data_IF_832702192637
#
_entry.id   IF_832702192637
#
_cell.length_a   1.000
_cell.length_b   1.000
_cell.length_c   1.000
_cell.angle_alpha   90.00
_cell.angle_beta   90.00
_cell.angle_gamma   90.00
#
_symmetry.space_group_name_H-M   'P 1'
#
loop_
_entity.id
_entity.type
_entity.pdbx_description
1 polymer ?
#
# COMPACT_ATOMS: atom_id res chain seq x y z
N UNK A 1 -19.46 -11.95 -6.77
CA UNK A 1 -19.04 -11.21 -5.65
C UNK A 1 -18.84 -11.96 -4.37
N UNK A 2 -17.90 -12.64 -4.04
CA UNK A 2 -17.62 -13.42 -2.97
C UNK A 2 -18.65 -12.98 -1.71
N UNK A 3 -19.44 -13.82 -1.15
CA UNK A 3 -20.26 -13.22 -0.02
C UNK A 3 -19.52 -12.91 1.31
N UNK A 4 -18.38 -13.69 1.76
CA UNK A 4 -17.44 -12.18 2.93
C UNK A 4 -16.97 -11.38 2.26
N UNK A 5 -16.86 -10.70 1.20
CA UNK A 5 -16.01 -9.23 0.55
C UNK A 5 -17.38 -8.31 0.58
N UNK A 6 -18.81 -9.02 0.57
CA UNK A 6 -20.14 -8.28 0.71
C UNK A 6 -20.30 -7.80 1.53
N UNK A 7 -20.11 -8.59 2.76
CA UNK A 7 -20.00 -7.81 4.21
C UNK A 7 -19.10 -7.00 4.66
N UNK A 8 -17.76 -7.33 4.33
CA UNK A 8 -16.71 -6.93 5.14
C UNK A 8 -16.50 -5.39 4.34
N UNK A 9 -16.60 -5.39 2.96
CA UNK A 9 -15.92 -3.98 2.06
C UNK A 9 -16.49 -2.76 2.80
N UNK A 10 -17.33 -2.53 3.51
CA UNK A 10 -17.41 -1.20 3.98
C UNK A 10 -16.53 -1.01 5.37
N UNK A 11 -16.41 -2.24 6.03
CA UNK A 11 -15.17 -1.98 7.33
C UNK A 11 -13.90 -1.86 6.91
N UNK A 12 -13.93 -2.51 5.62
CA UNK A 12 -12.30 -2.23 5.32
C UNK A 12 -12.01 -1.32 4.48
N UNK A 13 -13.08 -0.79 3.58
CA UNK A 13 -12.89 0.47 3.18
C UNK A 13 -13.03 1.54 4.23
N UNK A 14 -13.19 1.73 4.88
CA UNK A 14 -12.92 2.85 6.60
C UNK A 14 -11.90 2.46 7.12
N UNK A 15 -11.12 0.99 7.29
CA UNK A 15 -10.19 1.14 7.95
C UNK A 15 -9.07 1.34 6.79
N UNK A 16 -9.26 1.45 5.86
CA UNK A 16 -8.19 1.88 4.85
C UNK A 16 -7.82 3.34 4.54
N UNK A 17 -9.09 4.11 4.94
CA UNK A 17 -9.12 5.37 5.05
C UNK A 17 -8.25 6.15 6.35
N UNK A 18 -8.80 5.08 7.47
CA UNK A 18 -7.62 5.16 8.67
C UNK A 18 -6.54 5.41 8.28
N UNK A 19 -5.84 4.28 7.66
CA UNK A 19 -4.69 4.13 7.50
C UNK A 19 -3.50 4.67 6.54
N UNK A 20 -4.76 5.09 5.74
CA UNK A 20 -3.90 6.41 4.20
C UNK A 20 -4.32 7.80 4.41
N UNK A 21 -4.89 8.40 5.47
CA UNK A 21 -5.18 9.61 5.66
C UNK A 21 -4.18 9.77 6.67
N UNK A 22 -3.38 11.33 6.49
CA UNK A 22 -3.05 11.56 7.46
C UNK A 22 -3.94 11.90 8.29
N UNK A 23 -3.14 12.28 9.57
CA UNK A 23 -3.89 12.87 11.20
C UNK A 23 -4.69 14.64 10.64
N UNK A 24 -4.38 15.21 10.21
CA UNK A 24 -4.89 16.32 9.78
C UNK A 24 -6.02 16.43 8.33
N UNK A 25 -6.33 15.22 8.21
CA UNK A 25 -7.40 14.93 7.13
C UNK A 25 -8.38 14.03 7.24
N UNK A 26 -8.08 13.65 8.79
CA UNK A 26 -9.15 12.31 9.47
C UNK A 26 -10.26 13.39 10.39
N UNK A 27 -11.15 12.78 9.63
CA UNK A 27 -12.58 13.44 10.37
C UNK A 27 -12.14 13.22 12.13
N UNK A 28 -13.09 13.69 13.40
CA UNK A 28 -12.70 13.44 14.48
C UNK A 28 -13.00 11.77 15.02
N UNK A 29 -12.37 11.74 16.20
CA UNK A 29 -11.72 10.19 16.48
C UNK A 29 -13.53 9.45 17.00
N UNK A 30 -14.15 10.85 17.53
CA UNK A 30 -15.65 10.60 18.07
C UNK A 30 -16.42 10.29 16.47
N UNK A 31 -16.00 10.82 15.52
CA UNK A 31 -16.89 10.48 14.28
C UNK A 31 -16.83 9.15 13.55
N UNK A 32 -15.26 9.19 13.27
CA UNK A 32 -14.87 8.13 12.77
C UNK A 32 -15.60 6.60 13.91
N UNK A 33 -15.53 6.78 14.70
CA UNK A 33 -15.64 5.44 15.61
C UNK A 33 -16.89 5.27 16.13
N UNK A 34 -18.09 6.24 15.35
CA UNK A 34 -19.45 6.32 15.45
C UNK A 34 -19.73 5.65 13.91
N UNK A 35 -18.75 6.00 12.94
CA UNK A 35 -18.99 5.11 11.65
C UNK A 35 -18.80 3.70 11.43
N UNK A 36 -17.49 3.43 12.15
CA UNK A 36 -17.30 2.46 12.18
C UNK A 36 -18.09 1.13 12.72
N UNK A 37 -18.83 1.97 13.98
CA UNK A 37 -19.89 1.01 15.13
C UNK A 37 -21.03 0.66 14.11
N UNK A 38 -21.45 1.86 13.30
CA UNK A 38 -22.37 1.95 11.94
C UNK A 38 -22.16 0.39 11.08
N UNK A 39 -21.05 0.62 10.43
CA UNK A 39 -20.31 -0.55 9.61
C UNK A 39 -20.40 -2.00 10.62
N UNK A 40 -19.90 -1.94 11.78
CA UNK A 40 -19.73 -3.30 11.94
C UNK A 40 -21.39 -3.86 11.99
N UNK A 41 -22.14 -3.57 12.76
CA UNK A 41 -23.48 -3.60 13.20
C UNK A 41 -24.05 -3.84 12.02
N UNK A 42 -24.13 -2.92 10.73
CA UNK A 42 -24.40 -3.62 9.60
C UNK A 42 -23.66 -5.16 8.98
N UNK A 43 -22.40 -5.04 9.34
CA UNK A 43 -21.66 -6.44 8.62
C UNK A 43 -22.46 -7.41 9.73
N UNK A 44 -22.64 -7.13 10.78
CA UNK A 44 -23.06 -8.31 11.49
C UNK A 44 -24.72 -9.14 11.14
N UNK A 45 -25.26 -8.13 10.95
CA UNK A 45 -26.83 -7.76 10.25
C UNK A 45 -26.52 -8.67 8.92
N UNK A 46 -25.78 -8.33 8.15
CA UNK A 46 -26.04 -8.69 6.75
C UNK A 46 -25.05 -10.13 6.65
N UNK A 47 -24.12 -10.41 7.47
CA UNK A 47 -23.59 -11.68 7.38
C UNK A 47 -24.75 -13.08 7.84
N UNK A 48 -25.98 -12.74 9.48
CA UNK A 48 -26.67 -13.49 9.19
C UNK A 48 -27.71 -13.12 7.95
N UNK A 49 -28.08 -12.67 7.20
CA UNK A 49 -28.99 -12.58 6.13
C UNK A 49 -27.96 -13.30 5.16
N UNK A 50 -26.96 -13.47 5.08
CA UNK A 50 -26.25 -14.25 4.16
C UNK A 50 -26.14 -15.54 4.62
N UNK A 51 -26.94 -15.76 5.83
CA UNK A 51 -26.68 -17.38 6.22
C UNK A 51 -25.53 -17.58 7.00
N UNK A 52 -24.80 -16.87 7.80
CA UNK A 52 -23.85 -16.88 8.30
C UNK A 52 -24.46 -17.55 9.79
N UNK A 53 -23.94 -17.87 10.46
CA UNK A 53 -24.24 -17.99 12.01
C UNK A 53 -23.66 -17.06 12.92
N UNK A 54 -24.58 -16.91 13.92
CA UNK A 54 -24.15 -15.65 14.62
C UNK A 54 -22.92 -15.54 15.37
N UNK A 55 -22.22 -17.08 15.48
CA UNK A 55 -20.96 -17.20 16.22
C UNK A 55 -19.72 -16.95 15.04
N UNK A 56 -20.06 -17.28 13.74
CA UNK A 56 -19.11 -17.04 12.49
C UNK A 56 -19.38 -15.62 12.12
N UNK A 57 -20.62 -15.08 12.55
CA UNK A 57 -20.62 -13.26 11.77
C UNK A 57 -19.48 -12.51 13.15
N UNK A 58 -19.73 -13.32 14.46
CA UNK A 58 -18.25 -12.70 15.64
C UNK A 58 -17.17 -12.47 15.30
N UNK A 59 -17.02 -14.05 14.64
CA UNK A 59 -15.52 -14.88 14.12
C UNK A 59 -15.00 -13.48 13.20
N UNK A 60 -16.04 -13.36 12.01
CA UNK A 60 -15.37 -12.28 11.20
C UNK A 60 -15.28 -11.11 11.78
N UNK A 61 -16.08 -10.69 12.29
CA UNK A 61 -15.83 -9.32 12.99
C UNK A 61 -14.49 -9.11 13.79
N UNK A 62 -14.07 -9.88 15.07
CA UNK A 62 -13.52 -9.77 15.75
C UNK A 62 -11.81 -9.28 15.22
N UNK A 63 -11.23 -9.71 14.01
CA UNK A 63 -10.41 -9.60 13.10
C UNK A 63 -10.35 -8.21 13.35
N UNK A 64 -11.20 -7.75 12.45
CA UNK A 64 -11.62 -6.08 11.91
C UNK A 64 -11.67 -5.11 12.66
N UNK A 65 -12.28 -5.49 14.21
CA UNK A 65 -12.48 -4.96 15.32
C UNK A 65 -11.04 -4.97 15.77
N UNK A 66 -10.19 -5.52 16.12
CA UNK A 66 -8.81 -5.35 16.71
C UNK A 66 -8.05 -4.77 15.82
N UNK A 67 -7.95 -4.65 14.02
CA UNK A 67 -6.99 -4.23 13.06
C UNK A 67 -7.64 -2.56 13.59
N UNK A 68 -9.01 -2.11 14.07
CA UNK A 68 -9.03 -0.99 13.54
C UNK A 68 -9.02 -0.71 15.56
N UNK A 69 -9.25 -1.17 16.26
CA UNK A 69 -8.64 -0.31 17.24
C UNK A 69 -6.96 -0.20 17.08
N UNK A 70 -6.17 -1.06 16.43
CA UNK A 70 -4.74 -0.88 16.61
C UNK A 70 -4.40 0.14 15.71
N UNK A 71 -5.19 0.48 14.47
CA UNK A 71 -5.10 1.64 13.39
C UNK A 71 -5.22 2.95 14.70
N UNK A 72 -6.39 2.64 14.79
CA UNK A 72 -6.85 4.34 15.46
C UNK A 72 -5.74 4.28 16.52
N UNK A 73 -5.23 3.68 17.68
CA UNK A 73 -4.52 3.61 18.69
C UNK A 73 -2.74 3.94 17.84
N UNK A 74 -2.52 3.80 17.10
CA UNK A 74 -1.21 4.52 16.49
C UNK A 74 -1.50 5.65 15.77
N UNK A 75 -2.40 6.44 15.79
CA UNK A 75 -2.79 7.99 16.01
C UNK A 75 -2.37 8.94 16.46
N UNK A 76 -2.18 9.97 16.11
CA UNK A 76 -2.13 11.74 16.94
C UNK A 76 -2.91 11.40 18.63
N UNK A 77 -2.06 12.15 19.51
CA UNK A 77 -2.17 11.61 20.59
C UNK A 77 -4.11 11.85 21.46
N UNK A 78 -4.26 13.04 20.32
CA UNK A 78 -5.79 13.63 20.84
C UNK A 78 -6.71 12.34 20.28
N UNK A 79 -6.55 11.79 18.90
CA UNK A 79 -7.03 10.79 18.76
C UNK A 79 -7.05 9.72 19.30
N UNK A 80 -6.22 9.53 20.01
CA UNK A 80 -5.83 7.77 20.29
C UNK A 80 -6.43 8.10 21.77
N UNK A 81 -6.20 9.19 22.44
CA UNK A 81 -6.63 9.41 23.84
C UNK A 81 -8.76 9.05 24.20
N UNK A 82 -9.18 9.65 23.23
CA UNK A 82 -10.53 9.47 22.87
C UNK A 82 -10.83 8.01 22.59
N UNK A 83 -9.76 7.37 21.59
CA UNK A 83 -9.79 5.61 21.55
C UNK A 83 -9.78 4.91 22.36
N UNK A 84 -8.92 5.35 23.27
CA UNK A 84 -8.54 4.43 24.51
C UNK A 84 -9.81 3.89 25.12
N UNK A 85 -10.27 5.22 25.94
CA UNK A 85 -11.72 5.30 26.13
C UNK A 85 -13.02 4.65 25.76
N UNK A 86 -12.82 4.25 24.30
CA UNK A 86 -14.16 3.88 23.81
C UNK A 86 -13.56 3.04 22.85
N UNK A 87 -13.09 1.90 23.19
CA UNK A 87 -12.13 0.67 22.57
C UNK A 87 -13.24 -0.15 21.55
N UNK A 88 -13.65 -0.58 20.36
CA UNK A 88 -14.00 -1.06 19.71
C UNK A 88 -14.42 -2.76 21.15
N UNK A 89 -13.35 -3.43 20.51
CA UNK A 89 -12.64 -5.02 21.03
C UNK A 89 -13.67 -4.83 22.89
N UNK A 90 -13.44 -3.75 23.41
CA UNK A 90 -14.48 -3.75 24.72
C UNK A 90 -15.89 -3.56 24.51
N UNK A 91 -15.89 -2.63 23.45
CA UNK A 91 -17.64 -2.87 23.45
C UNK A 91 -18.37 -3.82 22.60
N UNK A 92 -17.70 -4.49 21.62
CA UNK A 92 -17.98 -5.66 21.23
C UNK A 92 -17.93 -7.19 21.60
N UNK A 93 -16.56 -7.02 22.63
CA UNK A 93 -16.02 -8.46 22.89
C UNK A 93 -15.49 -8.88 24.50
N UNK A 94 -15.95 -7.40 24.89
CA UNK A 94 -15.89 -7.17 26.24
C UNK A 94 -14.42 -7.94 26.65
N UNK A 95 -13.43 -7.59 25.59
CA UNK A 95 -11.75 -7.80 25.77
C UNK A 95 -11.62 -6.70 25.89
N UNK A 96 -9.92 -6.47 26.31
CA UNK A 96 -8.79 -5.62 26.46
C UNK A 96 -7.70 -6.11 25.84
N UNK A 97 -7.83 -7.23 25.27
CA UNK A 97 -6.29 -7.91 24.31
C UNK A 97 -6.57 -8.37 23.38
N UNK A 98 -7.51 -7.65 22.23
CA UNK A 98 -7.71 -8.43 21.26
C UNK A 98 -6.21 -8.45 20.34
N UNK A 99 -5.36 -8.32 20.41
CA UNK A 99 -4.06 -8.14 19.72
C UNK A 99 -3.35 -9.60 20.26
N UNK A 100 -3.46 -10.57 21.34
CA UNK A 100 -3.36 -11.80 21.74
C UNK A 100 -4.69 -12.33 21.27
N UNK A 101 -5.79 -12.19 21.80
CA UNK A 101 -6.66 -13.18 20.95
C UNK A 101 -6.93 -13.41 19.41
N UNK A 102 -6.60 -12.16 18.98
CA UNK A 102 -6.41 -12.31 17.29
C UNK A 102 -5.84 -14.07 16.80
N UNK A 103 -4.13 -14.00 17.12
CA UNK A 103 -3.83 -15.07 17.07
C UNK A 103 -4.14 -16.41 17.54
N UNK A 104 -4.68 -16.35 18.75
CA UNK A 104 -5.63 -17.78 19.10
C UNK A 104 -6.68 -17.90 18.51
N UNK A 105 -7.51 -17.69 17.93
CA UNK A 105 -8.71 -17.50 16.83
C UNK A 105 -8.18 -17.74 15.47
N UNK A 106 -7.24 -16.95 15.03
CA UNK A 106 -6.38 -17.35 13.85
C UNK A 106 -6.28 -18.83 14.02
N UNK A 107 -5.60 -19.35 15.02
CA UNK A 107 -4.75 -20.48 14.82
C UNK A 107 -6.21 -21.80 14.75
N UNK A 108 -7.03 -21.45 15.56
CA UNK A 108 -8.52 -22.45 16.24
C UNK A 108 -8.99 -22.09 14.71
N UNK A 109 -9.06 -21.28 13.66
CA UNK A 109 -9.84 -20.82 11.92
C UNK A 109 -8.89 -21.46 11.53
N UNK A 110 -7.61 -22.09 11.57
CA UNK A 110 -7.10 -22.69 10.39
C UNK A 110 -7.20 -24.27 10.52
N UNK A 111 -7.53 -24.72 11.76
CA UNK A 111 -8.11 -26.14 12.56
C UNK A 111 -9.12 -26.37 11.60
N UNK A 112 -10.22 -25.38 11.39
CA UNK A 112 -11.40 -25.71 10.36
C UNK A 112 -10.93 -25.98 9.07
N UNK A 113 -11.01 -26.48 8.44
CA UNK A 113 -11.13 -26.37 6.23
C UNK A 113 -12.06 -25.96 6.34
N UNK A 114 -13.64 -26.10 6.96
CA UNK A 114 -14.68 -25.13 6.93
C UNK A 114 -14.94 -24.01 6.94
N UNK A 115 -13.73 -23.29 7.71
CA UNK A 115 -13.89 -21.81 7.58
C UNK A 115 -13.03 -20.58 7.20
N UNK A 116 -12.69 -21.69 5.98
CA UNK A 116 -11.66 -21.00 5.11
C UNK A 116 -12.10 -19.24 4.89
N UNK A 117 -13.61 -19.36 4.56
CA UNK A 117 -13.75 -17.99 4.12
C UNK A 117 -12.98 -16.81 6.03
N UNK A 118 -13.23 -17.22 7.15
CA UNK A 118 -12.93 -16.35 8.27
C UNK A 118 -11.88 -16.46 8.58
N UNK A 119 -10.87 -17.22 7.81
CA UNK A 119 -9.32 -17.35 7.27
C UNK A 119 -8.78 -16.22 6.84
N UNK A 120 -9.76 -15.83 5.71
CA UNK A 120 -9.48 -14.96 4.64
C UNK A 120 -9.25 -13.59 5.19
N UNK A 121 -10.59 -13.16 6.22
CA UNK A 121 -10.52 -12.33 6.72
C UNK A 121 -9.05 -12.10 7.84
N UNK A 122 -8.85 -12.76 8.26
CA UNK A 122 -7.45 -13.09 9.45
C UNK A 122 -6.35 -12.32 8.66
N UNK A 123 -6.42 -13.32 7.58
CA UNK A 123 -5.33 -12.82 6.48
C UNK A 123 -5.09 -11.66 5.88
N UNK A 124 -6.43 -11.03 5.37
CA UNK A 124 -6.56 -9.33 4.95
C UNK A 124 -5.83 -8.91 5.97
N UNK A 125 -6.57 -8.52 7.36
CA UNK A 125 -5.97 -8.16 8.27
C UNK A 125 -4.45 -7.89 8.48
N UNK A 126 -3.65 -9.35 8.71
CA UNK A 126 -2.42 -9.26 8.53
C UNK A 126 -1.91 -8.42 7.56
N UNK A 127 -2.10 -8.56 6.11
CA UNK A 127 -1.46 -7.93 4.87
C UNK A 127 -1.99 -6.24 5.10
N UNK A 128 -2.96 -6.17 5.71
CA UNK A 128 -3.36 -4.43 6.16
C UNK A 128 -2.55 -4.37 7.45
N UNK A 129 -1.12 -4.90 7.90
CA UNK A 129 -0.44 -4.43 8.72
C UNK A 129 -0.87 -4.51 10.19
N UNK A 130 -1.71 -5.26 10.53
CA UNK A 130 -2.14 -5.86 11.82
C UNK A 130 -0.99 -6.94 12.90
N UNK A 131 -0.18 -6.39 14.02
CA UNK A 131 0.85 -6.52 14.65
C UNK A 131 0.16 -7.49 15.77
N UNK A 132 -0.12 -6.84 16.45
CA UNK A 132 -0.91 -7.27 17.79
C UNK A 132 0.42 -7.84 18.71
N UNK A 133 0.30 -8.93 19.36
CA UNK A 133 1.08 -9.16 20.16
C UNK A 133 2.45 -9.19 19.55
N UNK A 134 2.79 -9.11 18.36
CA UNK A 134 4.29 -9.22 17.95
C UNK A 134 4.89 -7.75 17.65
N UNK A 135 4.10 -7.00 17.73
CA UNK A 135 4.96 -5.34 17.96
C UNK A 135 6.02 -5.27 18.85
N UNK A 136 5.90 -6.20 19.91
CA UNK A 136 7.45 -6.26 20.45
C UNK A 136 8.74 -6.37 19.33
N UNK A 137 10.14 -6.04 19.83
CA UNK A 137 10.97 -6.30 19.02
C UNK A 137 11.65 -8.00 18.35
N UNK A 138 11.46 -7.88 17.29
CA UNK A 138 11.84 -9.57 17.05
C UNK A 138 10.86 -9.83 16.53
N UNK A 139 9.70 -9.88 16.81
CA UNK A 139 8.15 -10.45 16.20
C UNK A 139 7.85 -9.96 15.01
N UNK A 140 8.45 -9.17 14.19
CA UNK A 140 8.61 -8.99 13.00
C UNK A 140 8.82 -10.33 11.99
N UNK A 141 9.90 -10.70 12.18
CA UNK A 141 10.22 -11.95 11.21
C UNK A 141 8.95 -13.38 11.90
N UNK A 142 8.78 -13.76 12.73
CA UNK A 142 7.86 -14.47 12.70
C UNK A 142 6.26 -14.22 12.63
N UNK A 143 5.76 -12.69 12.45
CA UNK A 143 4.87 -12.57 11.84
C UNK A 143 4.50 -12.65 10.80
N UNK A 144 5.73 -12.63 9.74
CA UNK A 144 5.62 -12.57 8.47
C UNK A 144 5.71 -14.10 7.65
N UNK A 145 6.41 -14.72 9.00
CA UNK A 145 6.55 -16.07 8.16
C UNK A 145 5.35 -16.40 8.88
N UNK A 146 4.51 -16.48 9.43
CA UNK A 146 2.81 -16.81 9.98
C UNK A 146 1.86 -16.03 8.84
N UNK A 147 1.96 -15.19 8.43
CA UNK A 147 1.52 -14.51 7.36
C UNK A 147 1.53 -15.39 6.04
N UNK A 148 2.79 -15.77 5.57
CA UNK A 148 2.61 -16.58 4.34
C UNK A 148 2.24 -17.96 4.52
N UNK A 149 2.60 -18.54 5.83
CA UNK A 149 1.84 -19.93 6.09
C UNK A 149 0.46 -20.15 5.89
N UNK A 150 -0.09 -18.68 6.37
CA UNK A 150 -1.88 -18.56 6.22
C UNK A 150 -1.93 -18.45 4.59
N UNK A 151 -1.26 -17.69 3.96
CA UNK A 151 -1.21 -17.11 2.70
C UNK A 151 -1.63 -18.69 2.03
N UNK A 152 -0.34 -19.37 2.02
CA UNK A 152 -0.03 -21.03 1.20
C UNK A 152 -1.29 -21.71 1.64
N UNK A 153 -1.69 -21.52 2.70
CA UNK A 153 -2.74 -22.83 3.39
C UNK A 153 -4.15 -22.23 2.27
N UNK A 154 -4.46 -20.93 2.48
CA UNK A 154 -5.26 -20.38 1.50
C UNK A 154 -5.21 -20.18 0.22
N UNK A 155 -4.44 -20.37 -0.62
CA UNK A 155 -4.03 -20.42 -2.14
C UNK A 155 -3.84 -22.05 -2.14
N UNK A 156 -3.83 -22.86 -1.32
CA UNK A 156 -4.49 -24.46 -1.75
C UNK A 156 -6.17 -24.97 -1.64
N UNK A 157 -6.25 -23.82 -0.91
CA UNK A 157 -8.55 -23.97 -0.97
C UNK A 157 -9.04 -23.16 -2.63
N UNK A 158 -8.42 -22.19 -2.09
CA UNK A 158 -8.55 -20.81 -3.64
C UNK A 158 -7.91 -21.41 -4.94
N UNK A 159 -8.31 -22.73 -5.56
CA UNK A 159 -7.69 -22.40 -7.23
C UNK A 159 -7.86 -21.34 -7.54
N UNK A 160 -6.61 -20.49 -7.96
CA UNK A 160 -6.82 -19.32 -8.54
C UNK A 160 -7.31 -19.45 -10.17
N UNK A 161 -8.87 -18.95 -10.14
CA UNK A 161 -9.21 -18.64 -11.79
C UNK A 161 -8.60 -17.80 -12.37
N UNK A 162 -7.45 -17.87 -12.74
CA UNK A 162 -6.14 -16.76 -13.48
C UNK A 162 -6.97 -16.19 -14.77
N UNK A 163 -7.93 -16.26 -15.47
CA UNK A 163 -9.09 -16.19 -16.31
C UNK A 163 -9.69 -14.96 -16.29
N UNK A 164 -9.79 -14.30 -15.35
CA UNK A 164 -10.28 -13.36 -15.38
C UNK A 164 -10.20 -12.75 -13.49
N UNK A 165 -8.55 -12.21 -13.59
CA UNK A 165 -8.56 -10.90 -12.76
C UNK A 165 -9.12 -9.83 -12.84
N UNK A 166 -9.63 -9.58 -13.99
CA UNK A 166 -10.51 -8.43 -13.98
C UNK A 166 -11.27 -8.42 -15.49
N UNK A 167 -12.20 -9.17 -15.43
CA UNK A 167 -12.81 -8.79 -16.45
C UNK A 167 -13.84 -7.22 -16.75
N UNK A 168 -13.40 -6.41 -16.00
CA UNK A 168 -13.58 -5.38 -16.08
C UNK A 168 -12.66 -4.19 -15.61
N UNK A 169 -11.57 -4.84 -15.93
CA UNK A 169 -10.58 -3.70 -15.41
C UNK A 169 -10.50 -2.67 -16.35
N UNK A 170 -11.66 -1.60 -16.80
CA UNK A 170 -11.49 -0.36 -17.11
C UNK A 170 -11.43 0.68 -15.96
N UNK A 171 -10.47 1.23 -15.44
CA UNK A 171 -9.82 2.50 -14.66
C UNK A 171 -10.99 3.43 -15.28
N UNK A 172 -11.28 3.73 -13.94
CA UNK A 172 -12.68 4.55 -13.78
C UNK A 172 -11.38 6.13 -14.07
N UNK A 173 -12.23 7.12 -15.00
CA UNK A 173 -11.66 8.28 -15.12
C UNK A 173 -11.58 9.10 -14.15
N UNK A 174 -10.41 8.75 -12.99
CA UNK A 174 -10.08 10.02 -12.00
C UNK A 174 -9.46 10.45 -12.89
N UNK A 175 -9.29 11.79 -11.90
CA UNK A 175 -8.67 13.19 -12.92
C UNK A 175 -6.67 12.52 -12.04
N UNK A 176 -6.03 12.06 -13.10
CA UNK A 176 -4.71 11.28 -12.47
C UNK A 176 -3.95 13.24 -11.88
N UNK A 177 -4.15 12.90 -10.83
CA UNK A 177 -2.82 13.76 -9.70
C UNK A 177 -1.57 13.13 -10.24
N UNK A 178 -0.99 13.90 -11.10
CA UNK A 178 -0.02 14.00 -11.85
C UNK A 178 0.78 12.51 -11.59
N UNK A 179 1.08 11.71 -11.67
CA UNK A 179 2.56 10.79 -11.67
C UNK A 179 3.64 11.54 -11.88
N UNK A 180 4.98 11.28 -11.26
CA UNK A 180 6.23 12.14 -11.37
C UNK A 180 6.56 11.60 -12.72
N UNK A 181 5.99 12.59 -13.65
CA UNK A 181 6.67 12.04 -14.80
C UNK A 181 7.85 12.09 -14.96
N UNK A 182 9.23 11.21 -14.97
CA UNK A 182 10.45 11.39 -14.84
C UNK A 182 10.69 11.48 -16.50
N UNK A 183 10.76 12.13 -17.12
CA UNK A 183 11.45 12.81 -18.07
C UNK A 183 12.20 13.77 -18.37
N UNK A 184 12.98 13.98 -18.47
CA UNK A 184 14.24 13.35 -19.43
C UNK A 184 15.30 14.01 -18.77
N UNK A 185 16.27 13.04 -17.87
CA UNK A 185 18.08 13.65 -17.83
C UNK A 185 18.70 13.37 -19.47
N UNK A 186 17.92 11.86 -19.94
CA UNK A 186 18.62 11.63 -21.24
C UNK A 186 18.34 12.27 -22.17
N UNK A 187 17.25 13.46 -21.97
CA UNK A 187 17.23 14.42 -23.23
C UNK A 187 18.39 15.60 -23.06
N UNK A 188 18.33 16.03 -21.53
CA UNK A 188 19.67 16.71 -21.00
C UNK A 188 20.78 16.06 -21.25
N UNK A 189 21.36 14.58 -21.12
CA UNK A 189 22.78 14.34 -21.74
C UNK A 189 22.68 14.45 -23.02
N UNK A 190 21.95 13.88 -24.14
CA UNK A 190 21.49 13.91 -25.31
C UNK A 190 21.75 15.29 -25.87
N UNK A 191 21.31 16.33 -25.22
CA UNK A 191 21.51 18.02 -25.49
C UNK A 191 23.29 18.56 -25.37
N UNK A 192 23.56 17.88 -24.28
CA UNK A 192 24.78 18.28 -23.74
C UNK A 192 25.97 17.76 -24.88
N UNK A 193 25.49 16.35 -25.32
CA UNK A 193 26.51 15.58 -26.08
C UNK A 193 26.84 16.79 -27.21
N UNK A 194 25.06 16.94 -28.22
CA UNK A 194 25.29 17.50 -29.53
C UNK A 194 25.96 18.90 -29.26
N UNK A 195 26.08 19.64 -27.88
CA UNK A 195 26.91 20.98 -28.30
C UNK A 195 28.02 20.54 -27.83
N UNK A 196 28.48 19.79 -27.34
CA UNK A 196 29.71 20.10 -27.56
C UNK A 196 30.83 19.19 -28.66
N UNK A 197 29.72 18.79 -29.51
CA UNK A 197 30.06 18.45 -31.01
C UNK A 197 30.55 19.36 -32.03
N UNK A 198 29.61 20.39 -31.67
CA UNK A 198 29.60 21.48 -32.31
C UNK A 198 30.65 22.12 -31.84
N UNK A 199 31.03 22.52 -31.01
CA UNK A 199 31.88 23.34 -30.23
C UNK A 199 33.41 22.74 -30.62
N UNK A 200 33.41 21.22 -30.59
CA UNK A 200 34.43 20.94 -31.48
C UNK A 200 34.87 20.97 -32.65
N UNK A 201 33.39 20.86 -33.47
CA UNK A 201 34.23 20.73 -35.39
C UNK A 201 34.32 22.13 -35.04
N UNK A 202 33.49 23.43 -34.53
CA UNK A 202 34.06 25.10 -34.64
C UNK A 202 35.19 25.12 -34.05
N UNK A 203 36.03 24.49 -33.33
CA UNK A 203 37.29 24.94 -33.19
C UNK A 203 38.46 24.13 -33.93
N UNK A 204 37.97 22.81 -34.33
CA UNK A 204 38.82 22.55 -35.67
C UNK A 204 38.69 23.03 -37.32
N UNK A 205 37.58 23.50 -37.64
CA UNK A 205 37.74 24.30 -38.87
C UNK A 205 38.18 26.01 -38.71
N UNK A 206 38.22 26.46 -37.40
CA UNK A 206 38.95 27.69 -36.72
C UNK A 206 40.20 28.05 -37.02
N UNK A 207 40.63 26.72 -36.30
CA UNK A 207 41.92 25.88 -35.94
C UNK A 207 42.78 25.71 -37.21
N UNK A 208 42.18 25.21 -38.65
CA UNK A 208 42.31 24.87 -39.49
C UNK A 208 42.69 25.85 -40.22
N UNK A 209 41.90 27.24 -40.36
CA UNK A 209 41.73 28.35 -41.13
C UNK A 209 42.91 29.25 -40.66
N UNK A 210 43.32 29.26 -38.89
CA UNK A 210 44.62 29.64 -38.77
C UNK A 210 45.97 29.02 -39.30
N UNK A 211 45.78 27.99 -39.23
CA UNK A 211 47.22 26.93 -39.34
C UNK A 211 47.11 27.27 -40.84
N UNK A 212 46.22 27.58 -42.28
CA UNK A 212 46.68 27.81 -43.11
C UNK A 212 46.68 29.26 -43.42
N UNK A 213 46.39 30.21 -42.99
CA UNK A 213 46.96 31.65 -43.17
C UNK A 213 48.31 31.72 -42.73
N UNK A 214 48.85 30.94 -41.57
CA UNK A 214 50.34 30.91 -40.77
C UNK A 214 51.29 30.62 -42.08
N UNK A 215 50.75 29.10 -42.66
CA UNK A 215 51.54 28.59 -43.75
C UNK A 215 51.45 29.77 -45.22
N UNK A 216 50.98 30.26 -45.19
CA UNK A 216 51.15 31.32 -46.78
C UNK A 216 51.57 31.94 -46.11
N UNK A 217 51.59 33.00 -45.14
CA UNK A 217 52.37 34.21 -44.54
C UNK A 217 53.91 33.48 -44.56
N UNK A 218 53.79 32.08 -43.84
CA UNK A 218 55.50 31.81 -44.03
C UNK A 218 55.89 31.51 -45.25
N UNK A 219 55.15 30.98 -46.35
CA UNK A 219 55.78 30.78 -47.51
C UNK A 219 55.71 31.87 -48.40
N UNK A 220 55.22 33.37 -47.96
CA UNK A 220 55.28 34.38 -48.61
C UNK A 220 57.03 34.88 -47.93
N UNK A 221 57.31 34.99 -46.65
CA UNK A 221 58.45 35.14 -45.96
C UNK A 221 59.79 34.14 -46.63
N UNK A 222 59.22 32.89 -46.78
CA UNK A 222 60.27 32.40 -47.41
C UNK A 222 60.65 32.75 -48.97
N UNK A 223 59.92 33.14 -50.00
CA UNK A 223 60.05 33.14 -51.31
C UNK A 223 60.60 35.01 -51.27
N UNK A 224 60.66 35.78 -50.00
CA UNK A 224 61.32 37.04 -50.10
C UNK A 224 63.42 36.92 -49.65
N UNK A 225 63.95 36.28 -49.55
CA UNK A 225 64.81 36.01 -49.24
C UNK A 225 66.15 35.22 -50.06
N UNK A 226 66.63 36.36 -50.81
CA UNK A 226 67.70 36.20 -51.89
C UNK A 226 68.51 36.01 -50.84
#
# INVERSE_FOLDING_TARGET
MDRINSITQECFGALLQIRQFEDSALPSAELVHRQLRTFFDRMLKRAGELGFSQQDAQEIAYPIVALADELALARSDSFREYWLANLLQFHYFRENRAGDGFFTRLQTAREDPHRTEILRVYYLCLVLGFRGRFRVRGGELELMQLTESVQRELAKTYKFNTETLSPHGERPPESAVSAKRTLPLVAISAAAVVFALVVYTGLRIGLASSVSSFVEEVSASSTQQP
#
